data_IF_489331458186
#
_entry.id   IF_489331458186
#
_cell.length_a   1.000
_cell.length_b   1.000
_cell.length_c   1.000
_cell.angle_alpha   90.00
_cell.angle_beta   90.00
_cell.angle_gamma   90.00
#
_symmetry.space_group_name_H-M   'P 1'
#
loop_
_entity.id
_entity.type
_entity.pdbx_description
1 polymer ?
#
# COMPACT_ATOMS: atom_id res chain seq x y z
N UNK A 1 -1.95 22.49 17.40
CA UNK A 1 -1.66 21.33 18.25
C UNK A 1 -2.65 20.06 18.16
N UNK A 2 -3.79 20.03 18.23
CA UNK A 2 -4.76 19.23 18.34
C UNK A 2 -5.01 18.59 16.94
N UNK A 3 -4.87 19.46 15.79
CA UNK A 3 -4.73 19.05 14.36
C UNK A 3 -3.79 17.91 13.96
N UNK A 4 -2.38 18.53 14.70
CA UNK A 4 -1.02 17.86 14.23
C UNK A 4 -1.13 16.65 15.05
N UNK A 5 -1.78 16.42 16.11
CA UNK A 5 -1.57 15.32 16.97
C UNK A 5 -2.87 13.97 16.21
N UNK A 6 -3.96 14.59 15.58
CA UNK A 6 -4.92 13.88 14.38
C UNK A 6 -4.55 13.45 13.88
N UNK A 7 -3.66 14.48 13.17
CA UNK A 7 -2.88 13.99 11.55
C UNK A 7 -1.56 12.70 12.11
N UNK A 8 -0.83 12.78 13.08
CA UNK A 8 -0.44 11.18 13.54
C UNK A 8 -0.69 9.99 13.51
N UNK A 9 -2.21 10.36 14.51
CA UNK A 9 -2.88 9.39 14.47
C UNK A 9 -3.21 8.33 13.45
N UNK A 10 -3.75 9.31 12.40
CA UNK A 10 -4.55 8.69 11.41
C UNK A 10 -3.01 7.81 10.41
N UNK A 11 -2.01 8.57 9.95
CA UNK A 11 -0.88 7.76 9.95
C UNK A 11 -0.41 6.60 10.56
N UNK A 12 -0.06 6.80 12.26
CA UNK A 12 0.07 5.86 12.91
C UNK A 12 -0.78 4.34 12.51
N UNK A 13 -2.10 4.78 12.51
CA UNK A 13 -3.26 3.42 12.06
C UNK A 13 -2.72 3.07 10.11
N UNK A 14 -2.33 4.26 9.75
CA UNK A 14 -2.29 3.73 8.15
C UNK A 14 -0.82 2.89 8.83
N UNK A 15 0.37 2.94 9.35
CA UNK A 15 1.48 2.67 9.50
C UNK A 15 1.10 0.73 10.29
N UNK A 16 0.37 0.92 11.29
CA UNK A 16 0.12 -0.16 11.99
C UNK A 16 -1.31 -1.45 10.71
N UNK A 17 -1.94 -1.00 9.67
CA UNK A 17 -2.52 -1.52 8.59
C UNK A 17 -1.24 -1.91 7.53
N UNK A 18 -0.29 -1.43 7.18
CA UNK A 18 0.71 -2.23 7.15
C UNK A 18 2.07 -2.62 7.35
N UNK A 19 1.75 -2.86 8.95
CA UNK A 19 2.77 -3.90 9.57
C UNK A 19 1.80 -5.08 9.43
N UNK A 20 0.73 -5.26 9.39
CA UNK A 20 -0.16 -6.38 9.71
C UNK A 20 -0.51 -7.11 8.00
N UNK A 21 0.08 -5.92 6.82
CA UNK A 21 0.55 -6.84 5.79
C UNK A 21 1.61 -7.36 5.30
N UNK A 22 2.77 -6.82 6.29
CA UNK A 22 4.07 -7.53 6.33
C UNK A 22 3.96 -8.62 7.06
N UNK A 23 3.25 -9.22 8.01
CA UNK A 23 3.10 -10.05 8.72
C UNK A 23 2.40 -11.42 7.89
N UNK A 24 1.02 -10.89 6.85
CA UNK A 24 0.49 -11.48 5.80
C UNK A 24 1.69 -11.91 4.76
N UNK A 25 2.25 -11.05 4.25
CA UNK A 25 3.42 -11.15 3.03
C UNK A 25 4.39 -12.58 3.69
N UNK A 26 4.95 -12.32 5.25
CA UNK A 26 6.05 -13.20 5.73
C UNK A 26 5.32 -14.54 5.66
N UNK A 27 3.95 -14.54 6.34
CA UNK A 27 3.18 -16.03 5.99
C UNK A 27 3.18 -16.58 4.82
N UNK A 28 2.87 -15.59 3.64
CA UNK A 28 2.75 -15.93 2.19
C UNK A 28 3.70 -16.89 2.03
N UNK A 29 5.04 -16.10 2.36
CA UNK A 29 6.06 -16.66 1.62
C UNK A 29 7.06 -18.01 2.50
N UNK A 30 6.60 -18.03 3.70
CA UNK A 30 6.80 -19.11 4.57
C UNK A 30 6.11 -20.29 4.75
N UNK A 31 4.59 -19.73 5.41
CA UNK A 31 4.21 -21.32 5.84
C UNK A 31 2.91 -21.14 5.28
N UNK A 32 2.24 -20.70 4.66
CA UNK A 32 0.65 -20.04 3.90
C UNK A 32 0.70 -21.54 3.08
N UNK A 33 -0.52 -22.78 3.53
CA UNK A 33 -0.68 -22.87 2.10
C UNK A 33 -1.14 -22.62 0.81
N UNK A 34 -0.68 -23.54 -0.32
CA UNK A 34 -1.05 -22.53 -1.96
C UNK A 34 -2.46 -22.85 -1.91
N UNK A 35 -3.78 -24.00 -1.04
CA UNK A 35 -4.61 -23.30 -1.68
C UNK A 35 -5.42 -21.90 -0.45
N UNK A 36 -4.80 -21.38 -0.22
CA UNK A 36 -5.31 -19.93 0.36
C UNK A 36 -4.77 -18.63 -0.40
N UNK A 37 -4.23 -19.19 -1.62
CA UNK A 37 -3.51 -17.86 -2.11
C UNK A 37 -4.49 -16.63 -2.82
N UNK A 38 -5.66 -17.14 -3.18
CA UNK A 38 -6.65 -16.32 -3.47
C UNK A 38 -6.90 -15.19 -2.27
N UNK A 39 -7.23 -15.95 -1.17
CA UNK A 39 -7.76 -15.30 -0.07
C UNK A 39 -6.92 -14.63 0.67
N UNK A 40 -5.63 -14.98 0.29
CA UNK A 40 -4.27 -13.44 1.03
C UNK A 40 -4.64 -12.62 0.13
N UNK A 41 -4.60 -12.61 -1.52
CA UNK A 41 -4.63 -11.93 -2.31
C UNK A 41 -5.35 -10.55 -2.32
N UNK A 42 -6.93 -10.91 -1.51
CA UNK A 42 -7.97 -10.70 -1.07
C UNK A 42 -7.49 -9.50 0.26
N UNK A 43 -7.34 -9.63 0.99
CA UNK A 43 -6.73 -9.62 2.48
C UNK A 43 -5.33 -8.63 2.27
N UNK A 44 -4.38 -8.87 1.24
CA UNK A 44 -3.46 -7.78 1.19
C UNK A 44 -3.95 -6.26 0.67
N UNK A 45 -5.06 -6.99 -0.57
CA UNK A 45 -5.70 -5.49 -1.30
C UNK A 45 -6.46 -4.75 -0.58
N UNK A 46 -7.17 -5.54 0.50
CA UNK A 46 -8.18 -4.94 1.54
C UNK A 46 -7.16 -3.77 2.32
N UNK A 47 -6.34 -4.25 2.65
CA UNK A 47 -5.36 -3.90 3.99
C UNK A 47 -4.42 -2.64 2.59
N UNK A 48 -4.19 -2.71 1.83
CA UNK A 48 -3.37 -1.62 0.74
C UNK A 48 -4.42 -0.72 0.45
N UNK A 49 -5.40 -0.82 0.22
CA UNK A 49 -7.01 0.17 0.25
C UNK A 49 -7.23 0.53 1.34
N UNK A 50 -7.06 -0.15 2.55
CA UNK A 50 -7.43 0.28 3.71
C UNK A 50 -6.79 1.62 4.22
N UNK A 51 -5.26 1.61 4.12
CA UNK A 51 -4.03 2.24 4.24
C UNK A 51 -4.08 3.49 3.51
N UNK A 52 -4.10 3.19 1.99
CA UNK A 52 -4.29 4.62 0.93
C UNK A 52 -5.16 5.26 1.18
N UNK A 53 -6.48 4.49 1.49
CA UNK A 53 -8.07 5.31 1.85
C UNK A 53 -7.68 6.70 2.77
N UNK A 54 -6.85 5.97 3.82
CA UNK A 54 -6.99 6.87 5.15
C UNK A 54 -5.62 7.98 4.91
N UNK A 55 -4.74 7.48 3.88
CA UNK A 55 -4.09 8.78 4.15
C UNK A 55 -4.30 9.58 2.63
N UNK A 56 -5.03 8.94 1.75
CA UNK A 56 -5.68 10.36 0.50
C UNK A 56 -6.36 11.08 0.72
N UNK A 57 -6.86 10.82 1.81
CA UNK A 57 -8.28 11.21 2.24
C UNK A 57 -8.23 13.24 2.26
N UNK A 58 -9.20 13.90 1.82
CA UNK A 58 -9.36 15.23 2.39
C UNK A 58 -8.99 15.85 3.44
N UNK A 59 -9.89 14.99 5.02
CA UNK A 59 -9.33 15.21 5.85
C UNK A 59 -7.79 15.53 5.80
N UNK A 60 -7.05 14.43 5.60
CA UNK A 60 -5.69 14.87 5.66
C UNK A 60 -4.79 15.59 5.45
N UNK A 61 -5.40 16.21 3.66
CA UNK A 61 -5.22 17.31 3.28
C UNK A 61 -5.40 18.40 3.83
N UNK A 62 -6.54 18.48 4.70
CA UNK A 62 -6.95 19.85 5.30
C UNK A 62 -6.05 20.06 6.68
N UNK A 63 -5.90 18.82 7.59
CA UNK A 63 -4.79 19.06 8.28
C UNK A 63 -3.56 18.91 8.34
N UNK A 64 -2.64 18.54 7.47
CA UNK A 64 -1.58 18.82 6.77
C UNK A 64 -1.63 20.62 6.59
N UNK A 65 -2.57 21.33 5.85
CA UNK A 65 -2.62 22.41 5.40
C UNK A 65 -2.45 23.60 7.01
N UNK A 66 -3.16 23.19 7.96
CA UNK A 66 -3.40 23.61 8.99
C UNK A 66 -2.35 23.31 9.92
N UNK A 67 -1.52 21.97 10.15
CA UNK A 67 -0.71 22.13 10.49
C UNK A 67 0.76 22.76 10.04
N UNK A 68 1.03 23.39 9.17
CA UNK A 68 1.58 24.38 8.96
C UNK A 68 1.88 25.66 9.20
N UNK A 69 0.94 25.88 9.39
CA UNK A 69 0.41 27.37 10.65
C UNK A 69 0.81 26.89 12.29
N UNK A 70 1.00 25.87 12.80
CA UNK A 70 1.83 25.62 13.96
C UNK A 70 3.50 25.69 13.87
N UNK A 71 3.19 26.54 15.43
CA UNK A 71 5.23 26.62 15.76
C UNK A 71 4.95 25.15 16.54
N UNK A 72 5.69 23.99 15.25
CA UNK A 72 5.83 22.64 15.70
C UNK A 72 7.42 22.69 16.42
N UNK A 73 7.93 21.88 16.74
CA UNK A 73 9.45 21.20 16.82
C UNK A 73 10.02 20.94 15.59
N UNK A 74 11.34 21.29 15.58
CA UNK A 74 12.29 20.55 14.31
C UNK A 74 11.92 19.59 13.85
N UNK A 75 11.59 18.44 14.98
CA UNK A 75 11.93 16.57 14.14
C UNK A 75 9.83 17.17 13.87
N UNK A 76 9.16 17.78 14.25
CA UNK A 76 7.44 17.43 14.36
C UNK A 76 7.29 18.12 12.64
N UNK A 77 8.18 19.37 12.39
CA UNK A 77 8.29 20.33 11.23
C UNK A 77 8.76 18.80 9.88
N UNK A 78 10.14 18.03 10.41
CA UNK A 78 10.38 17.40 9.54
C UNK A 78 9.24 15.96 9.09
N UNK A 79 9.23 15.51 10.03
CA UNK A 79 7.51 14.79 9.89
C UNK A 79 6.78 15.25 9.50
N UNK A 80 6.14 16.66 9.42
CA UNK A 80 4.89 17.38 8.85
C UNK A 80 5.37 17.05 7.37
N UNK A 81 6.48 17.13 6.82
CA UNK A 81 6.98 17.44 5.78
C UNK A 81 7.16 16.07 4.83
N UNK A 82 7.31 15.52 5.71
CA UNK A 82 7.03 13.72 4.83
C UNK A 82 5.50 13.51 5.16
N UNK A 83 5.13 13.89 5.62
CA UNK A 83 3.67 13.50 5.81
C UNK A 83 2.94 13.83 4.42
N UNK A 84 3.15 15.36 4.24
CA UNK A 84 2.90 16.23 2.98
C UNK A 84 3.47 15.51 1.99
N UNK A 85 4.19 15.25 1.36
CA UNK A 85 5.30 14.05 1.01
C UNK A 85 4.51 12.85 0.23
N UNK A 86 3.92 11.98 1.90
CA UNK A 86 3.06 11.04 1.24
C UNK A 86 1.47 11.26 0.18
N UNK A 87 1.29 11.93 1.35
CA UNK A 87 -0.04 12.07 0.58
C UNK A 87 -0.77 13.12 -0.39
N UNK A 88 0.48 13.64 -0.61
CA UNK A 88 1.20 13.97 -2.46
C UNK A 88 0.21 12.81 -3.36
N UNK A 89 1.68 11.89 -3.02
CA UNK A 89 1.69 10.52 -3.66
C UNK A 89 0.64 9.97 -3.99
N UNK A 90 -0.21 9.61 -2.74
CA UNK A 90 -1.19 8.64 -2.45
C UNK A 90 -2.19 9.41 -2.91
N UNK A 91 -2.43 10.81 -3.05
CA UNK A 91 -3.58 11.27 -3.47
C UNK A 91 -3.63 11.50 -5.37
N UNK A 92 -2.60 11.84 -5.61
CA UNK A 92 -2.39 11.50 -6.98
C UNK A 92 -2.78 9.92 -7.67
N UNK A 93 -2.72 8.67 -6.96
CA UNK A 93 -3.35 7.74 -7.42
C UNK A 93 -4.56 7.18 -7.06
N UNK A 94 -5.26 6.48 -7.88
CA UNK A 94 -7.26 6.34 -7.32
C UNK A 94 -6.73 5.17 -6.52
N UNK A 95 -7.42 4.52 -5.45
CA UNK A 95 -7.37 3.63 -4.77
C UNK A 95 -7.63 2.49 -5.46
N UNK A 96 -8.70 2.42 -6.67
CA UNK A 96 -8.81 1.18 -7.11
C UNK A 96 -7.64 0.47 -7.66
N UNK A 97 -7.03 1.14 -8.55
CA UNK A 97 -5.68 1.02 -9.26
C UNK A 97 -4.61 0.35 -8.11
N UNK A 98 -4.66 1.21 -6.70
CA UNK A 98 -3.37 0.83 -5.49
C UNK A 98 -4.30 -1.12 -4.84
N UNK A 99 -5.55 -1.27 -5.30
CA UNK A 99 -5.75 -2.56 -4.39
C UNK A 99 -5.70 -3.41 -5.49
N UNK A 100 -5.92 -3.02 -7.01
CA UNK A 100 -5.56 -3.92 -8.23
C UNK A 100 -4.48 -4.29 -8.43
N UNK A 101 -3.10 -3.47 -8.07
CA UNK A 101 -1.54 -3.22 -7.83
C UNK A 101 -1.38 -4.31 -6.51
N UNK A 102 -2.39 -4.31 -5.88
CA UNK A 102 -1.89 -5.48 -4.53
C UNK A 102 -2.46 -6.69 -4.98
N UNK A 103 -3.34 -6.54 -5.28
CA UNK A 103 -4.09 -8.01 -5.49
C UNK A 103 -3.37 -8.85 -6.76
N UNK A 104 -3.30 -8.35 -7.81
CA UNK A 104 -2.16 -8.83 -8.53
C UNK A 104 -0.69 -9.29 -8.31
N UNK A 105 -0.34 -8.36 -7.83
CA UNK A 105 1.15 -8.65 -6.79
C UNK A 105 1.00 -9.80 -6.49
N UNK A 106 0.62 -10.08 -5.04
CA UNK A 106 -0.03 -11.44 -4.45
C UNK A 106 -0.14 -12.76 -5.27
N UNK A 107 -1.12 -12.60 -6.30
CA UNK A 107 -1.41 -13.47 -6.67
C UNK A 107 -0.45 -13.70 -7.64
N UNK A 108 0.34 -13.10 -8.43
CA UNK A 108 1.54 -13.20 -9.66
C UNK A 108 3.03 -14.13 -8.67
N UNK A 109 2.90 -13.52 -7.55
CA UNK A 109 4.29 -14.22 -6.62
C UNK A 109 3.77 -15.40 -6.47
N UNK A 110 2.71 -16.13 -6.19
CA UNK A 110 2.21 -17.37 -5.53
C UNK A 110 2.19 -18.19 -7.05
N UNK A 111 1.94 -17.58 -8.23
CA UNK A 111 1.79 -18.52 -9.04
C UNK A 111 3.53 -18.40 -9.85
N UNK A 112 4.14 -17.31 -9.60
CA UNK A 112 5.81 -16.90 -9.92
C UNK A 112 6.46 -18.47 -9.03
N UNK A 113 6.15 -18.73 -7.86
CA UNK A 113 6.60 -20.20 -7.07
C UNK A 113 6.83 -21.33 -7.56
N UNK A 114 5.18 -21.51 -7.81
CA UNK A 114 5.19 -22.53 -8.67
C UNK A 114 5.40 -22.61 -10.08
N UNK A 115 5.95 -21.85 -10.75
CA UNK A 115 6.61 -21.73 -12.04
C UNK A 115 7.99 -22.02 -12.20
N UNK A 116 8.56 -21.43 -11.28
CA UNK A 116 9.73 -21.77 -10.89
C UNK A 116 10.28 -23.46 -9.90
N UNK A 117 9.60 -23.36 -8.94
CA UNK A 117 9.32 -25.23 -8.99
C UNK A 117 9.78 -25.99 -10.09
N UNK A 118 8.28 -25.90 -11.07
CA UNK A 118 8.36 -26.80 -12.83
C UNK A 118 9.29 -26.12 -13.80
N UNK A 119 9.94 -25.14 -13.27
CA UNK A 119 10.94 -24.74 -14.89
C UNK A 119 10.12 -24.21 -15.72
N UNK A 120 8.62 -23.68 -15.50
CA UNK A 120 7.32 -23.66 -16.57
C UNK A 120 7.33 -22.12 -16.46
N UNK A 121 8.09 -20.94 -17.30
CA UNK A 121 7.71 -19.58 -17.51
C UNK A 121 6.24 -19.44 -17.54
N UNK A 122 5.69 -20.09 -18.76
CA UNK A 122 4.56 -20.10 -19.20
C UNK A 122 3.33 -20.02 -18.23
N UNK A 123 3.74 -20.80 -17.44
CA UNK A 123 2.57 -20.29 -15.93
C UNK A 123 2.50 -19.32 -15.11
N UNK A 124 3.36 -18.68 -15.50
CA UNK A 124 3.76 -17.18 -14.52
C UNK A 124 2.99 -15.97 -15.34
N UNK A 125 3.38 -15.80 -16.66
CA UNK A 125 3.76 -14.98 -17.72
C UNK A 125 2.48 -14.35 -17.86
N UNK A 126 0.85 -14.66 -18.11
CA UNK A 126 -0.27 -13.86 -17.96
C UNK A 126 -0.19 -13.00 -16.77
N UNK A 127 0.28 -13.43 -15.20
CA UNK A 127 -0.33 -12.99 -14.37
C UNK A 127 0.87 -11.68 -14.23
N UNK A 128 2.14 -12.14 -14.87
CA UNK A 128 3.31 -11.13 -14.78
C UNK A 128 3.22 -9.54 -15.79
N UNK A 129 2.61 -9.98 -16.86
CA UNK A 129 1.74 -9.20 -18.34
C UNK A 129 0.53 -8.39 -17.55
N UNK A 130 -0.08 -8.96 -16.77
CA UNK A 130 -0.96 -8.26 -15.89
C UNK A 130 -0.70 -7.05 -15.17
N UNK A 131 0.33 -7.51 -14.02
CA UNK A 131 0.69 -6.53 -13.25
C UNK A 131 2.16 -5.32 -13.76
N UNK A 132 2.59 -6.07 -14.60
CA UNK A 132 3.62 -5.16 -15.28
C UNK A 132 2.45 -4.01 -16.04
N UNK A 133 1.50 -4.15 -16.49
CA UNK A 133 0.69 -3.05 -17.30
C UNK A 133 0.25 -2.39 -16.30
N UNK A 134 -0.71 -3.21 -15.25
CA UNK A 134 -1.10 -2.23 -14.11
C UNK A 134 0.18 -1.19 -13.18
N UNK A 135 1.09 -1.72 -13.04
CA UNK A 135 2.47 -0.77 -12.89
C UNK A 135 2.80 0.62 -13.22
N UNK A 136 2.38 0.08 -15.30
CA UNK A 136 2.72 1.33 -16.35
C UNK A 136 1.66 2.39 -15.89
N UNK A 137 0.56 1.59 -15.95
CA UNK A 137 -0.54 3.00 -15.47
C UNK A 137 -0.33 3.58 -14.47
N UNK A 138 0.22 3.07 -13.44
CA UNK A 138 0.45 4.04 -12.28
C UNK A 138 1.71 5.02 -12.19
N UNK A 139 2.75 4.62 -13.12
CA UNK A 139 3.63 5.20 -13.61
C UNK A 139 3.06 6.45 -14.47
N UNK A 140 2.43 6.60 -14.98
CA UNK A 140 2.05 7.09 -16.37
C UNK A 140 0.94 8.41 -15.11
N UNK A 141 0.98 8.75 -14.43
CA UNK A 141 0.05 8.98 -13.24
C UNK A 141 0.96 10.54 -12.60
#
# INVERSE_FOLDING_TARGET
>A
MKTYLKLKEIFNEASLTSDIAGILHWDMATMMPSSSRDQRSDQLAYLSKLSHSKISSSEVGDLIEDSKNLNLSNSDQKNLNEMDREYKLASAIPTELVEKISKSSAKCEGVWQEAREKSDFNLVKKDLEELINLTKEEANI
#
